data_IF_235244277939
#
_entry.id   IF_235244277939
#
_cell.length_a   1.000
_cell.length_b   1.000
_cell.length_c   1.000
_cell.angle_alpha   90.00
_cell.angle_beta   90.00
_cell.angle_gamma   90.00
#
_symmetry.space_group_name_H-M   'P 1'
#
loop_
_entity.id
_entity.type
_entity.pdbx_description
1 polymer ?
#
# COMPACT_ATOMS: atom_id res chain seq x y z
N UNK A 1 5.25 63.29 31.65
CA UNK A 1 5.71 62.62 30.76
C UNK A 1 4.28 61.88 29.96
N UNK A 2 4.48 61.76 28.45
CA UNK A 2 2.91 62.15 27.79
C UNK A 2 2.79 60.88 27.37
N UNK A 3 1.14 61.06 27.86
CA UNK A 3 0.29 59.61 28.03
C UNK A 3 -0.12 59.15 26.43
N UNK A 4 -0.05 60.18 25.33
CA UNK A 4 0.08 59.95 24.06
C UNK A 4 1.40 59.20 23.31
N UNK A 5 2.81 59.49 23.76
CA UNK A 5 3.94 58.63 23.76
C UNK A 5 4.20 57.05 24.23
N UNK A 6 3.39 57.16 25.50
CA UNK A 6 2.99 55.72 25.99
C UNK A 6 2.10 54.84 25.34
N UNK A 7 0.98 55.71 24.94
CA UNK A 7 -0.19 54.60 23.81
C UNK A 7 0.81 54.30 22.54
N UNK A 8 1.46 55.54 22.37
CA UNK A 8 2.34 54.70 20.61
C UNK A 8 3.10 53.59 21.04
N UNK A 9 3.98 53.71 22.11
CA UNK A 9 4.83 52.71 22.27
C UNK A 9 4.20 51.45 22.50
N UNK A 10 2.98 51.46 23.01
CA UNK A 10 2.56 50.21 23.45
C UNK A 10 1.26 49.47 22.70
N UNK A 11 0.93 50.56 21.35
CA UNK A 11 0.82 49.91 19.73
C UNK A 11 1.90 49.62 18.68
N UNK A 12 2.80 49.83 18.81
CA UNK A 12 4.15 49.47 18.44
C UNK A 12 4.65 48.10 18.73
N UNK A 13 4.77 47.71 20.44
CA UNK A 13 4.73 46.67 20.82
C UNK A 13 4.09 45.37 20.64
N UNK A 14 2.91 45.99 20.77
CA UNK A 14 1.50 44.88 19.82
C UNK A 14 1.40 44.67 18.52
N UNK A 15 2.09 45.11 17.96
CA UNK A 15 1.88 45.19 16.09
C UNK A 15 3.59 44.24 16.09
N UNK A 16 4.57 44.77 16.50
CA UNK A 16 5.59 43.87 16.91
C UNK A 16 5.70 42.71 16.87
N UNK A 17 4.82 42.33 18.44
CA UNK A 17 4.12 40.91 18.96
C UNK A 17 3.62 40.01 18.05
N UNK A 18 2.84 40.69 17.12
CA UNK A 18 1.65 40.22 16.36
C UNK A 18 2.53 39.76 14.58
N UNK A 19 3.46 40.36 14.43
CA UNK A 19 4.74 39.99 13.27
C UNK A 19 5.43 39.02 13.64
N UNK A 20 6.28 39.04 14.99
CA UNK A 20 6.96 37.71 15.36
C UNK A 20 6.10 36.55 15.62
N UNK A 21 4.57 36.98 15.81
CA UNK A 21 3.49 35.63 16.28
C UNK A 21 3.48 35.44 15.10
N UNK A 22 3.13 35.78 13.73
CA UNK A 22 2.87 35.46 12.78
C UNK A 22 4.23 34.32 11.90
N UNK A 23 4.83 35.24 12.27
CA UNK A 23 6.49 34.62 11.54
C UNK A 23 7.03 33.31 12.15
N UNK A 24 6.48 33.45 13.73
CA UNK A 24 6.96 32.00 14.39
C UNK A 24 6.26 31.01 13.90
N UNK A 25 4.37 30.95 13.44
CA UNK A 25 3.61 30.57 13.10
C UNK A 25 3.97 30.05 11.81
N UNK A 26 4.28 30.44 10.35
CA UNK A 26 4.67 30.71 9.44
C UNK A 26 6.57 29.98 9.26
N UNK A 27 6.92 29.76 10.30
CA UNK A 27 7.91 29.14 10.00
C UNK A 27 8.01 27.75 10.88
N UNK A 28 7.27 27.26 11.97
CA UNK A 28 7.02 26.12 12.74
C UNK A 28 5.87 25.54 10.97
N UNK A 29 4.99 26.12 10.42
CA UNK A 29 4.88 25.77 9.56
C UNK A 29 5.48 25.07 8.20
N UNK A 30 6.80 25.70 7.56
CA UNK A 30 7.41 25.45 6.80
C UNK A 30 8.16 24.62 7.08
N UNK A 31 8.81 24.56 8.33
CA UNK A 31 9.62 23.53 9.03
C UNK A 31 8.64 21.78 9.24
N UNK A 32 7.60 22.22 9.55
CA UNK A 32 6.57 20.32 9.07
C UNK A 32 6.62 20.15 7.86
N UNK A 33 6.29 21.26 6.80
CA UNK A 33 6.15 20.84 5.24
C UNK A 33 7.35 20.45 5.42
N UNK A 34 8.87 21.02 5.36
CA UNK A 34 9.88 20.71 4.68
C UNK A 34 10.69 19.16 5.81
N UNK A 35 9.80 18.88 6.95
CA UNK A 35 10.64 17.83 7.51
C UNK A 35 9.85 16.10 6.24
N UNK A 36 8.25 16.67 6.41
CA UNK A 36 7.71 15.75 5.68
C UNK A 36 8.12 15.17 4.00
N UNK A 37 8.49 16.29 3.19
CA UNK A 37 8.74 16.20 2.35
C UNK A 37 10.05 15.37 1.97
N UNK A 38 10.83 15.93 3.10
CA UNK A 38 12.14 14.96 3.66
C UNK A 38 12.08 13.51 3.53
N UNK A 39 10.96 13.34 4.36
CA UNK A 39 10.63 11.99 4.81
C UNK A 39 9.93 11.12 3.50
N UNK A 40 9.43 11.54 2.68
CA UNK A 40 8.58 11.32 1.56
C UNK A 40 9.68 10.87 0.58
N UNK A 41 10.48 11.72 0.39
CA UNK A 41 11.49 11.34 0.03
C UNK A 41 12.84 10.62 0.03
N UNK A 42 13.01 10.51 1.34
CA UNK A 42 13.42 8.99 2.06
C UNK A 42 13.17 8.35 1.77
N UNK A 43 11.86 7.87 2.44
CA UNK A 43 10.97 7.03 1.84
C UNK A 43 11.14 6.32 0.45
N UNK A 44 11.03 7.24 -0.85
CA UNK A 44 10.77 7.45 -2.12
C UNK A 44 12.22 6.14 -2.34
N UNK A 45 13.25 6.80 -1.95
CA UNK A 45 14.69 6.17 -1.80
C UNK A 45 15.04 4.47 -1.31
N UNK A 46 13.82 4.57 0.00
CA UNK A 46 14.15 3.77 0.37
C UNK A 46 13.87 2.33 -0.02
N UNK A 47 14.60 1.44 -0.44
CA UNK A 47 14.54 0.00 -0.99
C UNK A 47 13.39 -0.46 -0.14
N UNK A 48 11.92 -1.71 -0.63
CA UNK A 48 11.26 -2.48 -0.37
C UNK A 48 11.89 -3.96 0.60
N UNK A 49 12.13 -3.84 2.15
CA UNK A 49 12.65 -4.22 2.49
C UNK A 49 11.83 -6.03 2.23
N UNK A 50 12.02 -6.94 1.68
CA UNK A 50 11.99 -8.65 1.56
C UNK A 50 12.18 -9.24 2.98
N UNK A 51 11.61 -9.52 3.40
CA UNK A 51 11.34 -10.68 4.81
C UNK A 51 10.96 -11.92 4.81
N UNK A 52 11.14 -13.02 4.58
CA UNK A 52 11.29 -14.90 4.69
C UNK A 52 10.57 -14.50 6.21
N UNK A 53 9.71 -15.09 6.61
CA UNK A 53 9.14 -15.08 7.44
C UNK A 53 9.33 -16.74 7.97
N UNK A 54 8.76 -17.78 7.04
CA UNK A 54 8.75 -19.18 7.10
C UNK A 54 9.24 -19.64 5.21
N UNK A 55 9.55 -20.82 6.01
CA UNK A 55 9.62 -21.78 4.43
C UNK A 55 8.31 -21.17 3.17
N UNK A 56 7.42 -20.81 3.58
CA UNK A 56 6.19 -20.71 2.76
C UNK A 56 5.72 -18.97 2.64
N UNK A 57 5.96 -18.55 3.66
CA UNK A 57 5.39 -17.49 3.88
C UNK A 57 6.47 -16.41 3.62
N UNK A 58 6.17 -15.29 2.59
CA UNK A 58 6.94 -14.06 2.11
C UNK A 58 6.09 -12.68 2.62
N UNK A 59 7.16 -12.02 3.50
CA UNK A 59 6.72 -10.55 3.73
C UNK A 59 7.36 -9.37 3.29
N UNK A 60 6.94 -8.13 3.37
CA UNK A 60 7.68 -7.29 2.30
C UNK A 60 7.33 -6.03 3.31
N UNK A 61 7.95 -4.89 4.11
CA UNK A 61 7.70 -4.13 4.81
C UNK A 61 8.31 -2.90 3.90
N UNK A 62 7.36 -1.45 3.89
CA UNK A 62 7.43 -0.55 3.25
C UNK A 62 7.09 0.68 3.90
N UNK A 63 8.11 1.58 3.97
CA UNK A 63 7.75 2.93 4.74
C UNK A 63 6.72 3.65 3.92
N UNK A 64 6.03 4.46 4.43
CA UNK A 64 4.29 4.92 4.37
C UNK A 64 4.86 6.29 4.15
N UNK A 65 4.60 6.79 2.59
CA UNK A 65 4.38 8.07 2.21
C UNK A 65 3.08 9.05 2.80
N UNK A 66 3.82 10.54 2.75
CA UNK A 66 2.41 11.15 3.86
C UNK A 66 2.14 12.29 2.50
N UNK A 67 1.16 12.13 1.47
CA UNK A 67 0.51 13.58 0.65
C UNK A 67 -0.85 14.01 1.01
N UNK A 68 -0.59 15.17 0.67
CA UNK A 68 -2.29 15.78 0.74
C UNK A 68 -2.73 15.34 -0.47
N UNK A 69 -4.17 15.76 -0.12
CA UNK A 69 -5.59 15.43 -1.37
C UNK A 69 -4.80 15.66 -2.60
N UNK A 70 -4.45 17.11 -2.84
CA UNK A 70 -3.82 17.39 -3.82
C UNK A 70 -2.70 17.11 -4.69
N UNK A 71 -1.66 16.70 -3.72
CA UNK A 71 -0.97 15.87 -4.20
C UNK A 71 -0.78 15.05 -4.91
N UNK A 72 -1.73 13.96 -3.82
CA UNK A 72 -2.61 12.57 -4.17
C UNK A 72 -3.17 12.62 -5.97
N UNK A 73 -3.84 13.45 -6.50
CA UNK A 73 -4.42 13.32 -7.16
C UNK A 73 -3.85 13.91 -8.50
N UNK A 74 -2.65 14.61 -8.26
CA UNK A 74 -1.69 15.08 -9.26
C UNK A 74 -0.53 14.11 -9.49
N UNK A 75 -0.25 12.96 -7.94
CA UNK A 75 1.09 12.20 -8.53
C UNK A 75 0.05 11.00 -9.17
N UNK A 76 -1.21 10.69 -8.50
CA UNK A 76 -1.47 9.39 -8.77
C UNK A 76 -3.25 9.40 -9.30
N UNK A 77 -2.92 10.27 -10.52
CA UNK A 77 -4.15 9.97 -11.27
C UNK A 77 -5.35 9.43 -11.35
N UNK A 78 -4.84 8.17 -12.04
CA UNK A 78 -5.17 6.77 -12.48
C UNK A 78 -5.50 5.96 -11.23
N UNK A 79 -4.95 5.91 -10.12
CA UNK A 79 -5.46 5.28 -8.94
C UNK A 79 -6.82 6.15 -8.35
N UNK A 80 -6.60 7.42 -8.30
CA UNK A 80 -7.48 8.33 -8.18
C UNK A 80 -9.09 7.91 -8.73
N UNK A 81 -8.41 7.80 -10.00
CA UNK A 81 -9.77 7.91 -11.08
C UNK A 81 -10.45 6.12 -10.64
N UNK A 82 -10.01 5.39 -10.05
CA UNK A 82 -10.02 4.07 -9.93
C UNK A 82 -10.91 3.59 -8.51
N UNK A 83 -10.39 4.96 -7.66
CA UNK A 83 -10.92 4.98 -6.30
C UNK A 83 -12.57 5.61 -6.59
N UNK A 84 -12.74 6.83 -6.81
CA UNK A 84 -13.77 7.11 -7.11
C UNK A 84 -14.83 5.99 -7.98
N UNK A 85 -13.92 5.14 -8.84
CA UNK A 85 -14.94 4.31 -9.39
C UNK A 85 -15.23 3.07 -8.43
N UNK A 86 -15.06 2.80 -7.56
CA UNK A 86 -14.99 2.38 -6.26
C UNK A 86 -16.29 3.03 -5.18
N UNK A 87 -16.53 3.91 -5.55
CA UNK A 87 -17.56 4.66 -5.04
C UNK A 87 -17.00 5.63 -3.97
N UNK A 88 -15.72 6.00 -3.52
CA UNK A 88 -15.09 6.38 -2.67
C UNK A 88 -14.91 7.87 -3.09
N UNK A 89 -15.27 8.79 -2.05
CA UNK A 89 -14.96 10.43 -2.54
C UNK A 89 -13.67 10.14 -1.80
N UNK A 90 -12.52 11.44 -2.99
CA UNK A 90 -11.41 11.52 -2.81
C UNK A 90 -10.89 12.59 -1.53
N UNK A 91 -11.98 12.91 -1.25
CA UNK A 91 -12.07 13.97 0.04
C UNK A 91 -11.89 13.19 1.23
N UNK A 92 -12.62 12.07 1.01
CA UNK A 92 -12.50 11.30 2.66
C UNK A 92 -11.82 9.77 2.66
N UNK A 93 -10.53 10.19 1.59
CA UNK A 93 -9.82 9.18 1.87
C UNK A 93 -8.32 9.52 2.69
N UNK A 94 -8.09 8.38 3.53
CA UNK A 94 -7.67 8.45 4.68
C UNK A 94 -6.39 8.05 4.46
N UNK A 95 -6.15 6.80 3.66
CA UNK A 95 -4.60 6.05 3.24
C UNK A 95 -5.39 5.81 1.96
N UNK A 96 -4.56 5.08 0.74
CA UNK A 96 -4.31 4.29 -0.03
C UNK A 96 -3.37 3.50 -0.12
N UNK A 97 -3.36 2.15 -1.08
CA UNK A 97 -2.43 0.95 -0.96
C UNK A 97 -2.50 0.18 -2.17
N UNK A 98 -1.53 0.27 -2.74
CA UNK A 98 -1.33 -0.72 -3.65
C UNK A 98 0.10 -1.51 -4.20
N UNK A 99 -0.73 -3.02 -4.45
CA UNK A 99 0.28 -4.16 -4.30
C UNK A 99 0.24 -4.76 -5.61
N UNK A 100 1.56 -5.03 -6.34
CA UNK A 100 1.63 -5.86 -7.63
C UNK A 100 2.19 -7.33 -6.95
N UNK A 101 1.54 -8.43 -7.01
CA UNK A 101 1.44 -10.03 -6.74
C UNK A 101 1.61 -10.46 -7.95
N UNK A 102 2.42 -11.36 -8.67
CA UNK A 102 3.07 -12.21 -9.37
C UNK A 102 3.02 -13.78 -8.81
N UNK A 103 2.00 -14.80 -9.26
CA UNK A 103 2.23 -16.10 -9.05
C UNK A 103 3.34 -16.80 -10.14
N UNK A 104 4.27 -17.51 -9.46
CA UNK A 104 4.52 -18.07 -10.21
C UNK A 104 5.04 -19.44 -9.87
N UNK A 105 3.85 -20.82 -10.28
CA UNK A 105 3.67 -21.79 -9.68
C UNK A 105 4.04 -22.83 -10.76
N UNK A 106 4.95 -23.64 -10.37
CA UNK A 106 4.95 -24.83 -11.53
C UNK A 106 4.14 -25.82 -11.52
N UNK A 107 3.65 -26.67 -12.96
CA UNK A 107 2.38 -27.16 -13.50
C UNK A 107 2.85 -28.37 -13.74
N UNK A 108 2.94 -30.00 -12.59
CA UNK A 108 2.80 -30.83 -12.64
C UNK A 108 2.15 -32.09 -12.73
N UNK A 109 1.25 -32.06 -13.75
CA UNK A 109 0.06 -32.41 -13.91
C UNK A 109 -0.13 -33.87 -14.36
N UNK A 110 -0.87 -35.09 -13.62
CA UNK A 110 -0.94 -36.11 -14.07
C UNK A 110 -2.11 -36.22 -15.30
N UNK A 111 -1.70 -36.82 -16.14
CA UNK A 111 -2.61 -37.11 -17.61
C UNK A 111 -3.45 -38.61 -17.48
N UNK A 112 -4.69 -39.08 -17.26
CA UNK A 112 -5.05 -40.04 -17.04
C UNK A 112 -6.43 -39.78 -18.43
N UNK A 113 -6.03 -41.10 -19.03
CA UNK A 113 -7.14 -41.28 -19.83
C UNK A 113 -8.51 -41.24 -19.24
N UNK A 114 -9.67 -40.90 -19.30
CA UNK A 114 -10.90 -41.15 -19.16
C UNK A 114 -12.06 -41.09 -20.10
N UNK A 115 -13.34 -41.75 -19.98
CA UNK A 115 -14.14 -42.08 -20.86
C UNK A 115 -15.31 -40.88 -20.31
N UNK A 116 -15.92 -40.23 -20.72
CA UNK A 116 -16.66 -38.82 -20.70
C UNK A 116 -17.91 -39.21 -21.98
N UNK A 117 -18.91 -39.67 -20.77
CA UNK A 117 -20.47 -39.76 -21.73
C UNK A 117 -21.14 -38.69 -22.37
N UNK A 118 -20.86 -38.80 -23.28
CA UNK A 118 -21.80 -37.06 -24.09
C UNK A 118 -23.24 -37.90 -25.13
N UNK A 119 -24.26 -37.62 -24.51
CA UNK A 119 -25.44 -38.21 -25.28
C UNK A 119 -25.53 -39.48 -25.74
N UNK A 120 -25.40 -40.66 -24.77
CA UNK A 120 -25.03 -41.96 -25.08
C UNK A 120 -23.99 -42.54 -25.91
N UNK A 121 -22.61 -41.55 -26.02
CA UNK A 121 -21.72 -42.34 -26.58
C UNK A 121 -20.52 -42.15 -25.69
N UNK A 122 -19.73 -43.37 -25.61
CA UNK A 122 -18.28 -42.59 -24.94
C UNK A 122 -17.22 -42.27 -25.71
N UNK A 123 -16.57 -41.26 -25.33
CA UNK A 123 -15.64 -40.90 -25.89
C UNK A 123 -14.40 -40.67 -24.80
N UNK A 124 -13.37 -41.28 -25.44
CA UNK A 124 -12.46 -41.20 -24.95
C UNK A 124 -11.56 -39.92 -25.00
N UNK A 125 -10.94 -39.44 -23.66
CA UNK A 125 -10.86 -38.08 -23.69
C UNK A 125 -9.59 -38.57 -22.59
N UNK A 126 -8.79 -37.27 -22.45
CA UNK A 126 -7.53 -37.53 -20.95
C UNK A 126 -7.92 -36.16 -19.91
N UNK A 127 -7.57 -36.68 -18.90
CA UNK A 127 -8.07 -35.90 -17.85
C UNK A 127 -6.23 -35.49 -17.03
N UNK A 128 -6.69 -34.18 -16.73
CA UNK A 128 -5.33 -33.60 -16.44
C UNK A 128 -5.86 -33.34 -14.95
N UNK A 129 -5.11 -33.71 -14.01
CA UNK A 129 -5.46 -32.81 -12.50
C UNK A 129 -4.14 -32.82 -12.17
N UNK A 130 -3.49 -31.89 -10.77
CA UNK A 130 -2.51 -31.62 -10.46
C UNK A 130 -3.67 -30.78 -9.28
N UNK A 131 -3.44 -31.56 -7.62
CA UNK A 131 -4.13 -30.92 -6.46
C UNK A 131 -2.53 -31.05 -5.59
N UNK A 132 -2.01 -29.46 -5.10
CA UNK A 132 -1.53 -29.25 -4.26
C UNK A 132 -2.14 -28.21 -3.54
N UNK A 133 -1.24 -27.88 -2.25
CA UNK A 133 -1.70 -26.99 -0.93
C UNK A 133 -2.06 -25.58 -1.33
N UNK A 134 -1.44 -25.13 -2.51
CA UNK A 134 -1.79 -23.76 -3.29
C UNK A 134 -2.15 -23.52 -4.67
N UNK A 135 -2.32 -24.39 -5.50
CA UNK A 135 -2.32 -24.67 -6.72
C UNK A 135 -3.12 -25.95 -7.00
N UNK A 136 -4.68 -25.63 -7.62
CA UNK A 136 -5.67 -26.85 -8.14
C UNK A 136 -5.69 -26.34 -9.58
N UNK A 137 -5.17 -27.64 -10.27
CA UNK A 137 -5.20 -27.34 -11.98
C UNK A 137 -6.31 -28.90 -11.96
N UNK A 138 -7.46 -28.72 -12.80
CA UNK A 138 -8.07 -29.86 -13.00
C UNK A 138 -8.55 -29.46 -14.81
N UNK A 139 -8.67 -30.19 -16.05
CA UNK A 139 -9.25 -30.22 -17.15
C UNK A 139 -9.35 -31.29 -17.96
N UNK A 140 -9.89 -31.27 -18.95
CA UNK A 140 -10.36 -32.40 -20.03
C UNK A 140 -9.35 -31.73 -21.45
N UNK A 141 -8.40 -32.92 -21.80
CA UNK A 141 -7.74 -32.69 -23.01
C UNK A 141 -9.05 -32.92 -24.36
N UNK A 142 -9.44 -32.33 -25.38
CA UNK A 142 -10.61 -32.62 -26.41
C UNK A 142 -9.77 -32.35 -26.98
N UNK A 143 -9.07 -32.71 -28.57
CA UNK A 143 -9.12 -32.49 -29.61
C UNK A 143 -8.01 -31.26 -29.40
N UNK A 144 -7.02 -32.00 -28.54
CA UNK A 144 -5.47 -31.71 -28.57
C UNK A 144 -5.62 -30.27 -28.19
N UNK A 145 -7.01 -29.53 -27.14
CA UNK A 145 -7.07 -28.89 -26.27
C UNK A 145 -7.48 -29.24 -24.89
N UNK A 146 -6.25 -28.68 -23.86
CA UNK A 146 -6.58 -28.52 -22.40
C UNK A 146 -7.72 -27.89 -21.90
N UNK A 147 -9.64 -27.93 -21.71
CA UNK A 147 -10.84 -27.34 -21.10
C UNK A 147 -10.50 -27.75 -19.61
N UNK A 148 -10.09 -26.41 -19.17
CA UNK A 148 -10.21 -26.87 -17.35
C UNK A 148 -10.63 -25.27 -16.51
N UNK A 149 -9.90 -25.58 -15.60
CA UNK A 149 -9.64 -24.50 -15.01
C UNK A 149 -8.24 -24.15 -13.27
N UNK A 150 -7.78 -23.64 -13.24
CA UNK A 150 -6.71 -23.36 -12.88
C UNK A 150 -7.03 -22.31 -10.88
N UNK A 151 -6.85 -23.02 -10.50
CA UNK A 151 -6.64 -21.88 -9.21
C UNK A 151 -5.45 -21.65 -8.23
N UNK A 152 -5.78 -20.47 -8.11
CA UNK A 152 -4.61 -20.30 -7.11
C UNK A 152 -4.76 -19.39 -5.99
N UNK A 153 -4.95 -19.86 -4.70
CA UNK A 153 -4.95 -19.27 -3.26
C UNK A 153 -3.56 -18.34 -2.62
N UNK A 154 -4.50 -17.16 -2.95
CA UNK A 154 -3.50 -15.93 -2.25
C UNK A 154 -4.17 -15.31 -1.01
N UNK A 155 -3.81 -15.51 0.44
CA UNK A 155 -4.19 -14.71 1.47
C UNK A 155 -2.84 -13.25 1.65
N UNK A 156 -2.96 -12.26 1.61
CA UNK A 156 -2.48 -11.42 1.86
C UNK A 156 -3.00 -10.86 3.49
N UNK A 157 -1.78 -11.23 4.14
CA UNK A 157 -2.00 -10.30 5.42
C UNK A 157 -1.19 -9.14 5.98
N UNK A 158 -1.60 -7.76 5.89
CA UNK A 158 -1.47 -6.19 6.21
C UNK A 158 -1.48 -5.67 7.27
N UNK A 159 -0.19 -5.12 7.68
CA UNK A 159 -0.25 -4.71 9.53
C UNK A 159 0.15 -3.28 9.01
N UNK A 160 -0.28 -2.04 9.06
CA UNK A 160 0.39 -0.69 9.44
C UNK A 160 0.14 -0.58 11.19
N UNK A 161 1.70 0.07 11.38
CA UNK A 161 2.09 0.76 12.16
C UNK A 161 3.17 1.63 12.54
N UNK A 162 3.43 2.01 13.43
CA UNK A 162 3.93 3.10 13.78
C UNK A 162 5.31 2.90 14.43
N UNK A 163 6.28 3.50 14.06
CA UNK A 163 8.05 3.27 14.50
C UNK A 163 7.86 4.56 15.03
N UNK A 164 8.29 4.55 16.76
CA UNK A 164 8.57 5.63 17.84
C UNK A 164 9.47 6.00 18.29
N UNK A 165 10.24 7.09 18.42
CA UNK A 165 11.59 7.72 18.80
C UNK A 165 11.46 8.56 20.03
N UNK A 166 12.09 8.42 21.13
CA UNK A 166 12.04 9.22 22.18
C UNK A 166 11.76 8.48 23.16
N UNK A 167 11.95 8.97 24.44
CA UNK A 167 11.57 8.41 26.07
C UNK A 167 10.22 8.62 26.33
N UNK A 168 9.87 7.91 27.36
CA UNK A 168 8.59 7.72 27.37
C UNK A 168 7.49 9.00 27.32
N UNK A 169 7.65 10.42 27.62
CA UNK A 169 7.23 11.62 27.72
C UNK A 169 7.16 12.09 26.62
N UNK A 170 8.51 12.04 25.52
CA UNK A 170 8.74 12.51 24.63
C UNK A 170 8.90 12.17 22.69
N UNK A 171 7.91 10.47 23.33
CA UNK A 171 7.77 10.04 21.82
C UNK A 171 7.29 10.71 20.66
N UNK A 172 8.15 10.61 19.66
CA UNK A 172 7.88 11.18 18.59
C UNK A 172 7.31 10.29 17.14
N UNK A 173 6.46 10.12 16.41
CA UNK A 173 6.52 9.51 15.35
C UNK A 173 7.74 9.45 14.66
N UNK A 174 8.47 8.38 14.30
CA UNK A 174 10.04 8.49 13.35
C UNK A 174 9.13 8.25 12.05
N UNK A 175 8.63 6.95 11.80
CA UNK A 175 7.75 6.17 10.35
C UNK A 175 6.88 5.56 10.42
N UNK A 176 5.81 5.64 9.68
CA UNK A 176 4.97 4.36 9.19
C UNK A 176 5.03 3.69 8.86
N UNK A 177 5.24 2.49 8.92
CA UNK A 177 5.38 1.15 8.23
C UNK A 177 4.04 0.17 7.81
N UNK A 178 3.91 -0.15 6.90
CA UNK A 178 3.32 -1.41 6.12
C UNK A 178 4.04 -2.40 6.30
N UNK A 179 3.59 -3.25 6.44
CA UNK A 179 3.90 -4.80 6.50
C UNK A 179 2.78 -5.93 5.68
N UNK A 180 3.08 -6.17 4.41
CA UNK A 180 2.29 -6.86 3.64
C UNK A 180 3.25 -8.44 4.28
N UNK A 181 2.55 -9.86 4.15
CA UNK A 181 2.57 -10.59 3.61
C UNK A 181 1.88 -11.79 3.33
N UNK A 182 2.39 -12.74 2.21
CA UNK A 182 1.37 -14.01 1.71
C UNK A 182 1.33 -15.55 2.25
N UNK A 183 0.69 -15.76 1.98
CA UNK A 183 0.49 -17.61 2.45
C UNK A 183 0.84 -18.46 1.67
N UNK A 184 1.10 -17.75 0.36
CA UNK A 184 1.38 -18.69 -0.81
C UNK A 184 3.09 -18.22 -1.29
N UNK A 185 3.81 -19.95 -0.95
CA UNK A 185 5.24 -19.67 -1.58
C UNK A 185 5.61 -18.90 -3.13
N UNK A 186 4.35 -19.24 -4.07
CA UNK A 186 4.26 -18.72 -5.27
C UNK A 186 4.31 -17.53 -5.73
N UNK A 187 3.41 -17.51 -4.45
CA UNK A 187 2.76 -15.77 -4.82
C UNK A 187 3.78 -14.61 -4.31
N UNK A 188 4.72 -13.68 -5.11
CA UNK A 188 6.04 -12.88 -4.80
C UNK A 188 4.97 -11.20 -5.32
N UNK A 189 5.41 -10.53 -3.52
CA UNK A 189 4.99 -9.50 -3.95
C UNK A 189 5.93 -8.49 -4.70
N UNK A 190 5.34 -8.09 -5.99
CA UNK A 190 6.99 -7.31 -6.48
C UNK A 190 6.94 -5.95 -6.48
N UNK A 191 6.01 -5.23 -5.98
CA UNK A 191 5.53 -3.84 -5.52
C UNK A 191 4.82 -3.77 -4.11
N UNK A 192 4.73 -2.75 -3.52
CA UNK A 192 3.99 -2.54 -2.45
C UNK A 192 4.51 -0.79 -2.36
N UNK A 193 3.06 -0.45 -1.70
CA UNK A 193 3.42 1.00 -1.58
C UNK A 193 1.61 1.04 -0.16
N UNK A 194 1.98 2.26 0.57
CA UNK A 194 1.68 2.63 1.30
C UNK A 194 1.77 4.56 1.56
N UNK A 195 0.39 5.00 1.30
CA UNK A 195 -0.11 6.86 1.51
C UNK A 195 -1.20 6.51 2.19
N UNK A 196 -0.57 7.76 3.09
CA UNK A 196 -1.23 8.06 4.24
C UNK A 196 -1.73 9.41 3.34
N UNK A 197 -3.05 9.81 3.94
CA UNK A 197 -3.35 11.17 3.19
C UNK A 197 -3.63 12.36 4.64
N UNK A 198 -2.58 13.12 4.23
CA UNK A 198 -2.49 13.98 5.42
C UNK A 198 -3.77 15.37 5.10
N UNK A 199 -4.51 15.11 5.71
CA UNK A 199 -5.70 16.15 5.89
C UNK A 199 -5.17 17.35 6.46
N UNK A 200 -5.83 18.57 6.12
CA UNK A 200 -5.08 20.18 6.56
C UNK A 200 -6.24 20.59 6.99
#
# INVERSE_FOLDING_TARGET
>A
MNRILVKCLLAAVLVLGGIVWVQHRNAVRLRTERDRYRDNTETLLSDMKRIRVDSTTMAVDVNALRLRVDEYKRLRAEDAEQIKRLGVKIKNLEAAARHEVEVAGPIDAAVRDTVVIRDTVPLLRQKVEMITPYIQLTGLIEKGRLKGEIRVSVTLRQAVWVEYKGWWFWKKVKAVHQTISSDNPYAEIRYSEYIEIHKK
#
